data_IF_375652884656
#
_entry.id   IF_375652884656
#
_cell.length_a   1.000
_cell.length_b   1.000
_cell.length_c   1.000
_cell.angle_alpha   90.00
_cell.angle_beta   90.00
_cell.angle_gamma   90.00
#
_symmetry.space_group_name_H-M   'P 1'
#
loop_
_entity.id
_entity.type
_entity.pdbx_description
1 polymer ?
2 non-polymer ?
3 non-polymer ?
4 water ?
#
# COMPACT_ATOMS: atom_id res chain seq x y z
N UNK A 21 -18.73 1.60 4.63
CA UNK A 21 -19.04 0.21 4.99
C UNK A 21 -17.96 -0.75 4.51
N UNK A 22 -18.19 -2.03 4.78
CA UNK A 22 -17.25 -3.08 4.42
C UNK A 22 -17.70 -3.88 3.20
N UNK A 23 -16.77 -4.20 2.30
CA UNK A 23 -17.09 -4.98 1.11
C UNK A 23 -16.63 -6.43 1.23
N UNK A 24 -15.89 -6.71 2.29
CA UNK A 24 -15.47 -8.09 2.58
C UNK A 24 -15.75 -8.43 4.04
N UNK A 25 -15.91 -9.72 4.33
CA UNK A 25 -16.14 -10.16 5.69
C UNK A 25 -14.85 -10.07 6.49
N UNK A 26 -14.99 -10.02 7.81
CA UNK A 26 -13.81 -10.03 8.68
C UNK A 26 -12.92 -11.22 8.35
N UNK A 27 -11.62 -10.98 8.33
CA UNK A 27 -10.63 -12.05 8.25
C UNK A 27 -9.83 -11.97 9.55
N UNK A 28 -10.06 -12.91 10.46
CA UNK A 28 -9.51 -12.79 11.82
C UNK A 28 -7.99 -12.92 11.85
N UNK A 29 -7.41 -13.64 10.92
CA UNK A 29 -5.95 -13.71 10.86
C UNK A 29 -5.38 -12.32 10.57
N UNK A 30 -5.98 -11.62 9.60
CA UNK A 30 -5.51 -10.27 9.27
C UNK A 30 -5.80 -9.29 10.42
N UNK A 31 -7.00 -9.40 11.00
CA UNK A 31 -7.36 -8.55 12.13
C UNK A 31 -6.35 -8.70 13.29
N UNK A 32 -6.00 -9.93 13.63
CA UNK A 32 -5.05 -10.14 14.73
C UNK A 32 -3.72 -9.48 14.42
N UNK A 33 -3.26 -9.67 13.18
CA UNK A 33 -1.95 -9.15 12.79
C UNK A 33 -1.97 -7.63 12.77
N UNK A 34 -3.04 -7.05 12.25
CA UNK A 34 -3.16 -5.59 12.23
C UNK A 34 -3.16 -5.04 13.65
N UNK A 35 -3.93 -5.67 14.52
CA UNK A 35 -4.02 -5.25 15.92
C UNK A 35 -2.68 -5.30 16.65
N UNK A 36 -1.94 -6.40 16.49
CA UNK A 36 -0.81 -6.68 17.35
C UNK A 36 0.53 -6.25 16.77
N UNK A 37 0.58 -6.14 15.46
CA UNK A 37 1.81 -5.83 14.74
C UNK A 37 1.78 -4.41 14.20
N UNK A 38 0.61 -3.91 13.85
CA UNK A 38 0.52 -2.65 13.16
C UNK A 38 -0.03 -1.37 13.75
N UNK A 39 -1.16 -1.55 14.42
CA UNK A 39 -1.81 -0.52 15.16
C UNK A 39 -1.24 -0.45 16.56
N UNK A 40 -1.09 -1.59 17.21
CA UNK A 40 -0.45 -1.64 18.52
C UNK A 40 -1.15 -0.65 19.46
N UNK A 41 -0.43 0.28 20.05
CA UNK A 41 -1.04 1.25 20.96
C UNK A 41 -1.56 2.53 20.34
N UNK A 42 -1.58 2.61 19.01
CA UNK A 42 -1.96 3.85 18.34
C UNK A 42 -3.41 4.19 18.66
N UNK A 43 -3.69 5.46 18.94
CA UNK A 43 -5.05 5.88 19.21
C UNK A 43 -5.58 6.90 18.20
N UNK A 44 -4.82 7.95 17.93
CA UNK A 44 -5.31 8.96 17.00
C UNK A 44 -4.84 8.74 15.57
N UNK A 45 -5.39 9.57 14.69
CA UNK A 45 -5.22 9.40 13.26
C UNK A 45 -3.76 9.31 12.85
N UNK A 46 -2.93 10.21 13.37
CA UNK A 46 -1.52 10.28 12.99
C UNK A 46 -0.77 9.03 13.39
N UNK A 47 -1.09 8.50 14.57
CA UNK A 47 -0.47 7.28 15.08
C UNK A 47 -0.88 6.04 14.28
N UNK A 48 -2.14 6.00 13.86
CA UNK A 48 -2.62 4.87 13.07
C UNK A 48 -1.95 4.90 11.69
N UNK A 49 -1.92 6.08 11.06
CA UNK A 49 -1.20 6.23 9.80
C UNK A 49 0.27 5.83 9.95
N UNK A 50 0.92 6.31 11.01
CA UNK A 50 2.34 6.05 11.20
C UNK A 50 2.61 4.55 11.36
N UNK A 51 1.77 3.88 12.16
CA UNK A 51 1.88 2.43 12.31
C UNK A 51 1.87 1.71 10.97
N UNK A 52 0.94 2.08 10.11
CA UNK A 52 0.86 1.41 8.80
C UNK A 52 2.08 1.74 7.94
N UNK A 53 2.55 2.99 8.01
CA UNK A 53 3.68 3.41 7.19
C UNK A 53 4.92 2.60 7.53
N UNK A 54 5.26 2.54 8.81
CA UNK A 54 6.40 1.75 9.28
C UNK A 54 6.23 0.26 9.04
N UNK A 55 5.02 -0.25 9.23
CA UNK A 55 4.81 -1.67 8.97
C UNK A 55 5.13 -2.01 7.51
N UNK A 56 4.56 -1.25 6.59
CA UNK A 56 4.74 -1.49 5.19
C UNK A 56 6.18 -1.31 4.77
N UNK A 57 6.80 -0.28 5.27
CA UNK A 57 8.20 -0.02 5.02
C UNK A 57 9.06 -1.16 5.51
N UNK A 58 8.67 -1.75 6.63
CA UNK A 58 9.43 -2.86 7.20
C UNK A 58 9.19 -4.20 6.51
N UNK A 59 7.98 -4.41 6.02
CA UNK A 59 7.53 -5.72 5.60
C UNK A 59 7.60 -5.95 4.08
N UNK A 60 7.35 -4.92 3.29
CA UNK A 60 7.49 -5.02 1.84
C UNK A 60 8.97 -5.18 1.53
N UNK A 61 9.33 -6.11 0.65
CA UNK A 61 10.75 -6.26 0.31
C UNK A 61 11.12 -5.50 -0.96
N UNK A 62 11.68 -4.30 -0.81
CA UNK A 62 12.04 -3.47 -1.96
C UNK A 62 13.43 -3.84 -2.52
N UNK A 63 13.61 -3.73 -3.85
CA UNK A 63 12.59 -3.31 -4.80
C UNK A 63 11.86 -4.51 -5.33
N UNK A 64 10.66 -4.32 -5.85
CA UNK A 64 9.96 -5.42 -6.50
C UNK A 64 9.23 -4.87 -7.71
N UNK A 65 8.79 -5.75 -8.59
CA UNK A 65 8.07 -5.27 -9.76
C UNK A 65 6.56 -5.36 -9.60
N UNK A 66 5.86 -4.43 -10.24
CA UNK A 66 4.42 -4.43 -10.19
C UNK A 66 3.79 -3.77 -11.41
N UNK A 67 2.51 -4.04 -11.60
CA UNK A 67 1.71 -3.35 -12.60
C UNK A 67 1.00 -2.21 -11.89
N UNK A 68 1.26 -0.98 -12.34
CA UNK A 68 0.64 0.19 -11.77
C UNK A 68 -0.49 0.69 -12.67
N UNK A 69 -1.69 0.80 -12.12
CA UNK A 69 -2.79 1.39 -12.87
C UNK A 69 -2.75 2.89 -12.67
N UNK A 70 -2.13 3.57 -13.64
CA UNK A 70 -1.96 5.01 -13.60
C UNK A 70 -3.13 5.66 -14.32
N UNK A 71 -4.03 6.26 -13.54
CA UNK A 71 -5.31 6.75 -14.06
C UNK A 71 -5.25 8.23 -14.46
N UNK A 72 -5.93 8.58 -15.56
CA UNK A 72 -6.08 9.99 -15.92
C UNK A 72 -7.55 10.40 -15.89
N UNK A 73 -7.95 11.02 -14.79
CA UNK A 73 -9.34 11.43 -14.60
C UNK A 73 -9.79 12.37 -15.71
N UNK A 74 -8.90 13.27 -16.12
CA UNK A 74 -9.25 14.28 -17.11
C UNK A 74 -9.63 13.69 -18.45
N UNK A 75 -9.05 12.55 -18.81
CA UNK A 75 -9.29 12.02 -20.15
C UNK A 75 -10.04 10.70 -20.10
N UNK A 76 -10.36 10.26 -18.89
CA UNK A 76 -10.99 8.97 -18.67
C UNK A 76 -10.16 7.85 -19.27
N UNK A 77 -8.85 7.89 -19.07
CA UNK A 77 -8.02 6.81 -19.59
C UNK A 77 -7.15 6.22 -18.50
N UNK A 78 -6.63 5.02 -18.76
CA UNK A 78 -5.77 4.32 -17.81
C UNK A 78 -4.52 3.80 -18.53
N UNK A 79 -3.36 4.14 -17.98
CA UNK A 79 -2.09 3.57 -18.42
C UNK A 79 -1.60 2.55 -17.41
N UNK A 80 -1.65 1.28 -17.79
CA UNK A 80 -1.11 0.22 -16.94
C UNK A 80 0.40 0.11 -17.17
N UNK A 81 1.18 0.64 -16.22
CA UNK A 81 2.63 0.72 -16.37
C UNK A 81 3.31 -0.42 -15.61
N UNK A 82 4.41 -0.92 -16.16
CA UNK A 82 5.21 -1.94 -15.47
C UNK A 82 6.43 -1.30 -14.87
N UNK A 83 6.53 -1.32 -13.55
CA UNK A 83 7.50 -0.48 -12.87
C UNK A 83 8.24 -1.24 -11.80
N UNK A 84 9.35 -0.68 -11.34
CA UNK A 84 9.97 -1.17 -10.13
C UNK A 84 9.43 -0.35 -8.98
N UNK A 85 8.96 -1.03 -7.94
CA UNK A 85 8.53 -0.33 -6.74
C UNK A 85 9.75 -0.19 -5.83
N UNK A 86 10.17 1.05 -5.61
CA UNK A 86 11.47 1.35 -4.98
C UNK A 86 11.42 1.46 -3.46
N UNK A 87 10.27 1.84 -2.92
CA UNK A 87 10.15 2.03 -1.49
C UNK A 87 8.91 2.84 -1.17
N UNK A 88 8.68 3.14 0.11
CA UNK A 88 7.59 4.00 0.49
C UNK A 88 7.90 5.39 -0.04
N UNK A 89 6.89 6.13 -0.39
CA UNK A 89 7.09 7.50 -0.77
C UNK A 89 7.43 8.24 0.48
N UNK A 90 8.12 9.35 0.36
CA UNK A 90 8.38 10.13 1.54
C UNK A 90 7.05 10.51 2.14
N UNK A 91 7.05 10.66 3.44
CA UNK A 91 5.84 10.58 4.24
C UNK A 91 4.98 11.85 4.24
N UNK A 92 5.04 12.62 3.16
CA UNK A 92 4.30 13.89 3.12
C UNK A 92 2.77 13.75 3.09
N UNK A 93 2.27 12.68 2.47
CA UNK A 93 0.82 12.49 2.37
C UNK A 93 0.37 11.27 3.19
N UNK A 94 1.19 10.91 4.17
CA UNK A 94 0.95 9.74 5.00
C UNK A 94 -0.43 9.69 5.63
N UNK A 95 -0.97 10.84 6.03
CA UNK A 95 -2.24 10.87 6.74
C UNK A 95 -3.44 10.46 5.88
N UNK A 96 -3.28 10.50 4.56
CA UNK A 96 -4.40 10.23 3.66
C UNK A 96 -4.40 8.79 3.12
N UNK A 97 -3.25 8.33 2.67
CA UNK A 97 -3.17 7.05 1.98
C UNK A 97 -1.74 6.57 2.07
N UNK A 98 -1.51 5.31 1.68
CA UNK A 98 -0.16 4.76 1.64
C UNK A 98 0.40 4.84 0.21
N UNK A 99 1.45 5.64 0.03
CA UNK A 99 2.05 5.83 -1.30
C UNK A 99 3.41 5.18 -1.36
N UNK A 100 3.76 4.66 -2.53
CA UNK A 100 5.08 4.13 -2.75
C UNK A 100 5.70 4.88 -3.92
N UNK A 101 7.02 4.85 -3.98
CA UNK A 101 7.70 5.39 -5.13
C UNK A 101 8.00 4.29 -6.13
N UNK A 102 7.74 4.57 -7.41
CA UNK A 102 7.93 3.58 -8.48
C UNK A 102 8.71 4.21 -9.63
N UNK A 103 9.46 3.38 -10.37
CA UNK A 103 10.26 3.89 -11.47
C UNK A 103 10.04 3.07 -12.72
N UNK A 104 9.91 3.72 -13.87
CA UNK A 104 10.03 2.96 -15.10
C UNK A 104 11.43 3.18 -15.65
N UNK A 105 12.13 2.07 -15.87
CA UNK A 105 13.54 2.10 -16.17
C UNK A 105 13.78 2.00 -17.68
N UNK A 106 12.70 2.04 -18.45
CA UNK A 106 12.84 1.96 -19.90
C UNK A 106 13.72 3.03 -20.50
N UNK A 110 15.40 7.39 -16.55
CA UNK A 110 14.52 6.97 -15.45
C UNK A 110 13.52 8.06 -15.05
N UNK A 111 12.26 7.69 -14.96
CA UNK A 111 11.21 8.58 -14.48
C UNK A 111 10.64 8.00 -13.21
N UNK A 112 10.69 8.76 -12.11
CA UNK A 112 10.15 8.30 -10.84
C UNK A 112 8.78 8.91 -10.55
N UNK A 113 7.88 8.12 -9.99
CA UNK A 113 6.52 8.58 -9.74
C UNK A 113 6.10 8.21 -8.33
N UNK A 114 5.06 8.88 -7.84
CA UNK A 114 4.42 8.48 -6.60
C UNK A 114 3.12 7.78 -6.94
N UNK A 115 2.92 6.57 -6.42
CA UNK A 115 1.74 5.79 -6.70
C UNK A 115 1.11 5.31 -5.40
N UNK A 116 -0.22 5.27 -5.38
CA UNK A 116 -0.96 4.61 -4.31
C UNK A 116 -0.67 3.10 -4.32
N UNK A 117 -0.29 2.54 -3.17
CA UNK A 117 -0.08 1.11 -3.08
C UNK A 117 -1.31 0.34 -3.57
N UNK A 118 -2.49 0.89 -3.32
CA UNK A 118 -3.74 0.23 -3.68
C UNK A 118 -3.93 0.10 -5.20
N UNK A 119 -3.09 0.80 -5.95
CA UNK A 119 -3.10 0.73 -7.42
C UNK A 119 -1.99 -0.14 -8.01
N UNK A 120 -1.31 -0.87 -7.14
CA UNK A 120 -0.18 -1.71 -7.55
C UNK A 120 -0.53 -3.20 -7.45
N UNK A 121 -0.30 -3.93 -8.54
CA UNK A 121 -0.46 -5.36 -8.53
C UNK A 121 0.95 -5.96 -8.61
N UNK A 122 1.44 -6.52 -7.50
CA UNK A 122 2.79 -7.03 -7.42
C UNK A 122 3.00 -8.26 -8.31
N UNK A 123 4.21 -8.38 -8.87
CA UNK A 123 4.52 -9.50 -9.76
C UNK A 123 5.51 -10.47 -9.14
N UNK A 124 5.07 -11.72 -8.95
CA UNK A 124 5.90 -12.78 -8.39
C UNK A 124 6.75 -12.39 -7.17
N UNK A 125 6.15 -11.70 -6.21
CA UNK A 125 6.90 -11.32 -5.01
C UNK A 125 6.91 -12.40 -3.93
N UNK A 126 7.80 -12.25 -2.95
CA UNK A 126 7.90 -13.22 -1.86
C UNK A 126 6.66 -13.14 -0.97
N UNK A 127 6.47 -14.17 -0.17
CA UNK A 127 5.26 -14.31 0.62
C UNK A 127 4.98 -13.14 1.54
N UNK A 128 5.99 -12.62 2.20
CA UNK A 128 5.78 -11.55 3.19
C UNK A 128 5.35 -10.25 2.51
N UNK A 129 5.86 -9.99 1.32
CA UNK A 129 5.51 -8.76 0.61
C UNK A 129 4.05 -8.86 0.18
N UNK A 130 3.72 -10.00 -0.43
CA UNK A 130 2.35 -10.26 -0.85
C UNK A 130 1.38 -10.13 0.34
N UNK A 131 1.74 -10.70 1.49
CA UNK A 131 0.89 -10.62 2.67
C UNK A 131 0.63 -9.18 3.12
N UNK A 132 1.69 -8.38 3.20
CA UNK A 132 1.56 -6.99 3.64
C UNK A 132 0.69 -6.19 2.68
N UNK A 133 0.87 -6.39 1.39
CA UNK A 133 0.00 -5.73 0.43
C UNK A 133 -1.47 -6.14 0.61
N UNK A 134 -1.70 -7.46 0.76
CA UNK A 134 -3.04 -7.98 1.02
C UNK A 134 -3.66 -7.42 2.31
N UNK A 135 -2.84 -7.21 3.33
CA UNK A 135 -3.34 -6.67 4.60
C UNK A 135 -3.84 -5.24 4.37
N UNK A 136 -3.09 -4.49 3.58
CA UNK A 136 -3.45 -3.10 3.31
C UNK A 136 -4.73 -3.05 2.47
N UNK A 137 -4.77 -3.86 1.41
CA UNK A 137 -5.99 -3.98 0.60
C UNK A 137 -7.20 -4.41 1.45
N UNK A 138 -6.97 -5.31 2.40
CA UNK A 138 -8.04 -5.74 3.30
C UNK A 138 -8.55 -4.59 4.17
N UNK A 139 -7.62 -3.84 4.78
CA UNK A 139 -7.96 -2.68 5.60
C UNK A 139 -8.89 -1.72 4.84
N UNK A 140 -8.56 -1.45 3.57
CA UNK A 140 -9.36 -0.52 2.76
C UNK A 140 -10.72 -1.13 2.43
N UNK A 141 -10.71 -2.39 2.03
CA UNK A 141 -11.94 -3.12 1.72
C UNK A 141 -12.90 -3.12 2.90
N UNK A 142 -12.37 -3.14 4.12
CA UNK A 142 -13.23 -3.18 5.29
C UNK A 142 -13.80 -1.80 5.57
N UNK A 143 -13.28 -0.79 4.89
CA UNK A 143 -13.76 0.57 5.11
C UNK A 143 -13.08 1.24 6.28
N UNK A 144 -11.98 0.67 6.76
CA UNK A 144 -11.26 1.27 7.87
C UNK A 144 -10.53 2.52 7.38
N UNK A 145 -10.40 3.52 8.24
CA UNK A 145 -9.57 4.67 7.92
C UNK A 145 -8.81 5.13 9.16
N UNK A 146 -7.70 5.82 8.95
CA UNK A 146 -6.83 6.21 10.05
C UNK A 146 -7.61 6.99 11.11
X LIG B 1 4.80 10.86 9.72
X LIG B 1 4.62 11.85 10.63
X LIG B 1 3.49 11.81 11.49
X LIG B 1 2.55 10.73 11.38
X LIG B 1 2.73 9.70 10.44
X LIG B 1 3.83 9.75 9.62
X LIG B 1 4.10 8.48 8.45
X LIG B 1 5.67 12.92 10.64
X LIG B 1 5.58 13.89 11.36
X LIG B 1 6.70 12.87 9.73
X LIG B 1 3.19 12.79 12.49
X LIG B 1 2.11 12.68 13.20
X LIG B 1 4.01 13.76 12.77
X LIG C 1 11.39 -2.86 3.27
#
# INVERSE_FOLDING_TARGET
>A
MGSSHHHHHHSSGLVPRGSHMASVERDETREHRIETEIIVDAEDKEERAMGWYYYLDDTLEFPFMGKWKKKSRKTSTIEEKTVEVLGMAPDDECLKDMYVEVADIGGKDDDVYTAKLSDIEAIDVDDDTQEAIADWLYWLARGYKF
>B hetero
1 MNB C6 C1 C2 C3 C4 C5 S5 C10 O12 O11 N7 O9 O8
>C hetero
1 NA NA
#
